data_IF_364087950356
#
_entry.id   IF_364087950356
#
_cell.length_a   1.000
_cell.length_b   1.000
_cell.length_c   1.000
_cell.angle_alpha   90.00
_cell.angle_beta   90.00
_cell.angle_gamma   90.00
#
_symmetry.space_group_name_H-M   'P 1'
#
loop_
_entity.id
_entity.type
_entity.pdbx_description
1 polymer ?
#
# COMPACT_ATOMS: atom_id res chain seq x y z
N UNK A 1 13.84 20.97 10.26
CA UNK A 1 13.35 20.99 9.16
C UNK A 1 11.88 19.78 8.75
N UNK A 2 11.02 20.01 8.70
CA UNK A 2 10.42 18.61 8.14
C UNK A 2 11.22 17.68 7.89
N UNK A 3 10.49 16.37 8.13
CA UNK A 3 11.11 15.39 7.42
C UNK A 3 11.02 15.03 6.20
N UNK A 4 12.05 14.52 5.20
CA UNK A 4 11.71 14.21 3.69
C UNK A 4 10.92 13.11 3.38
N UNK A 5 9.68 12.84 3.47
CA UNK A 5 8.81 12.25 2.34
C UNK A 5 8.97 11.54 1.23
N UNK A 6 9.16 10.57 0.54
CA UNK A 6 9.30 10.11 -0.79
C UNK A 6 8.26 8.96 -0.72
N UNK A 7 7.50 9.74 -1.65
CA UNK A 7 6.15 8.99 -2.16
C UNK A 7 6.79 7.73 -3.45
N UNK A 8 6.33 6.14 -3.21
CA UNK A 8 7.12 5.71 -3.92
C UNK A 8 6.00 4.75 -4.67
N UNK A 9 5.94 4.17 -5.98
CA UNK A 9 5.29 3.33 -6.61
C UNK A 9 5.71 2.05 -7.37
N UNK A 10 5.23 1.27 -8.29
CA UNK A 10 5.51 0.69 -9.12
C UNK A 10 4.44 0.29 -10.50
N UNK A 11 4.58 0.32 -11.40
CA UNK A 11 3.70 -0.64 -12.45
C UNK A 11 4.87 -1.38 -13.19
N UNK A 12 3.60 -2.47 -13.90
CA UNK A 12 4.21 -3.15 -14.99
C UNK A 12 4.33 -2.21 -16.71
N UNK A 13 5.13 -2.07 -16.67
CA UNK A 13 5.33 -1.43 -18.47
C UNK A 13 4.72 -2.45 -19.23
N UNK A 14 3.90 -1.70 -20.22
CA UNK A 14 3.20 -2.26 -21.23
C UNK A 14 2.17 -3.19 -21.40
N UNK A 15 1.87 -2.82 -20.03
CA UNK A 15 0.43 -3.61 -19.38
C UNK A 15 -0.61 -2.26 -18.97
N UNK A 16 -2.37 -3.00 -18.93
CA UNK A 16 -2.80 -1.34 -18.02
C UNK A 16 -2.49 -1.27 -17.26
N UNK A 17 -2.22 -1.53 -16.25
CA UNK A 17 -1.22 -0.69 -15.03
C UNK A 17 -0.40 0.60 -15.56
N UNK A 18 0.06 0.56 -16.89
CA UNK A 18 0.88 2.13 -17.07
C UNK A 18 -0.40 2.99 -16.99
N UNK A 19 -1.32 2.55 -18.01
CA UNK A 19 -2.53 3.49 -18.14
C UNK A 19 -3.03 4.03 -16.60
N UNK A 20 -3.45 2.95 -15.95
CA UNK A 20 -4.00 3.39 -14.57
C UNK A 20 -3.19 4.16 -13.99
N UNK A 21 -1.69 3.83 -13.69
CA UNK A 21 -0.51 4.75 -12.79
C UNK A 21 -0.88 6.21 -13.48
N UNK A 22 -0.47 6.58 -14.39
CA UNK A 22 -0.85 7.76 -15.48
C UNK A 22 -2.58 8.54 -15.60
N UNK A 23 -3.50 7.49 -15.10
CA UNK A 23 -4.80 7.91 -14.70
C UNK A 23 -5.28 8.54 -13.60
N UNK A 24 -4.15 7.74 -12.45
CA UNK A 24 -4.79 7.99 -10.86
C UNK A 24 -3.57 8.34 -10.10
N UNK A 25 -2.50 7.96 -9.63
CA UNK A 25 -1.31 7.93 -8.61
C UNK A 25 -0.89 9.39 -9.20
N UNK A 26 -0.08 9.23 -10.29
CA UNK A 26 1.23 9.97 -10.85
C UNK A 26 0.24 11.71 -10.98
N UNK A 27 -0.71 12.06 -11.58
CA UNK A 27 -1.36 13.13 -11.80
C UNK A 27 -1.86 13.47 -10.38
N UNK A 28 -2.22 12.52 -9.49
CA UNK A 28 -2.65 12.85 -8.16
C UNK A 28 -1.32 13.56 -7.20
N UNK A 29 -0.07 12.81 -7.53
CA UNK A 29 1.21 13.41 -6.78
C UNK A 29 1.85 14.45 -6.89
N UNK A 30 1.60 14.61 -8.71
CA UNK A 30 2.56 16.15 -9.06
C UNK A 30 1.41 16.66 -8.55
N UNK A 31 -0.04 17.21 -8.62
CA UNK A 31 -1.54 17.92 -7.89
C UNK A 31 -0.56 18.60 -6.53
N UNK A 32 -0.21 17.62 -5.04
CA UNK A 32 0.03 18.02 -4.19
C UNK A 32 1.68 18.43 -4.23
N UNK A 33 2.03 18.33 -5.11
CA UNK A 33 3.88 18.68 -5.00
C UNK A 33 4.37 17.80 -4.11
N UNK A 34 4.30 16.48 -4.34
CA UNK A 34 4.45 15.36 -3.63
C UNK A 34 5.44 14.38 -3.98
N UNK A 35 6.89 14.18 -3.32
CA UNK A 35 8.36 14.12 -3.43
C UNK A 35 7.91 12.81 -4.16
N UNK A 36 8.40 11.99 -5.46
CA UNK A 36 7.96 10.71 -5.36
C UNK A 36 9.41 9.91 -6.14
N UNK A 37 9.02 8.97 -6.43
CA UNK A 37 9.60 7.97 -7.21
C UNK A 37 8.85 6.60 -7.71
N UNK A 38 8.39 6.91 -9.04
CA UNK A 38 7.57 5.68 -9.54
C UNK A 38 8.28 5.27 -10.84
N UNK A 39 8.25 4.18 -10.73
CA UNK A 39 9.37 3.12 -11.46
C UNK A 39 8.35 2.10 -12.47
N UNK A 40 8.93 1.79 -13.70
CA UNK A 40 8.29 1.24 -14.77
C UNK A 40 8.83 -0.11 -14.47
N UNK A 41 8.53 -1.28 -14.17
CA UNK A 41 9.04 -3.18 -14.03
C UNK A 41 8.35 -3.66 -15.42
N UNK A 42 9.08 -4.67 -15.64
CA UNK A 42 9.25 -5.79 -16.82
C UNK A 42 7.85 -6.55 -15.95
N UNK A 43 7.14 -7.06 -17.09
CA UNK A 43 6.01 -8.05 -16.46
C UNK A 43 6.98 -9.47 -16.11
N UNK A 44 6.80 -9.92 -14.83
CA UNK A 44 7.51 -11.42 -14.47
C UNK A 44 6.71 -12.51 -14.37
N UNK A 45 5.40 -12.63 -14.93
CA UNK A 45 5.08 -13.44 -16.08
C UNK A 45 3.50 -13.94 -15.23
N UNK A 46 2.76 -13.47 -14.11
CA UNK A 46 1.79 -13.17 -14.04
C UNK A 46 1.01 -12.40 -12.54
N UNK A 47 0.16 -12.08 -11.94
CA UNK A 47 -0.44 -10.66 -11.30
C UNK A 47 0.40 -11.36 -9.69
N UNK A 48 0.22 -12.40 -9.17
CA UNK A 48 1.23 -13.24 -8.07
C UNK A 48 2.28 -12.66 -7.88
N UNK A 49 3.65 -13.01 -9.06
CA UNK A 49 4.73 -12.62 -9.09
C UNK A 49 4.95 -10.68 -8.95
N UNK A 50 4.32 -10.08 -9.97
CA UNK A 50 4.59 -8.59 -9.85
C UNK A 50 3.70 -8.08 -8.49
N UNK A 51 3.23 -8.39 -8.11
CA UNK A 51 2.46 -8.19 -6.73
C UNK A 51 3.44 -8.65 -5.87
N UNK A 52 3.78 -9.46 -5.33
CA UNK A 52 5.24 -10.40 -4.82
C UNK A 52 6.81 -9.40 -4.95
N UNK A 53 6.93 -8.57 -5.94
CA UNK A 53 8.16 -7.89 -5.61
C UNK A 53 7.69 -6.71 -5.29
N UNK A 54 6.23 -6.42 -4.73
CA UNK A 54 6.44 -5.20 -3.47
C UNK A 54 7.79 -4.94 -2.60
N UNK A 55 7.79 -6.26 -1.95
CA UNK A 55 8.57 -6.25 -0.67
C UNK A 55 10.28 -5.94 -0.90
N UNK A 56 10.76 -6.30 -2.75
CA UNK A 56 11.64 -6.02 -2.93
C UNK A 56 12.01 -4.69 -3.12
N UNK A 57 10.54 -4.25 -3.93
CA UNK A 57 11.30 -2.85 -4.19
C UNK A 57 10.63 -1.74 -3.54
N UNK A 58 9.76 -1.97 -2.15
CA UNK A 58 10.62 -1.38 -0.96
C UNK A 58 11.60 -1.36 -0.40
N UNK A 59 12.84 -2.15 -0.68
CA UNK A 59 13.73 -2.53 0.13
C UNK A 59 14.47 -2.01 -0.85
N UNK A 60 14.35 -1.85 -1.78
CA UNK A 60 15.51 -1.27 -3.34
C UNK A 60 15.58 0.58 -2.59
N UNK A 61 13.91 0.58 -2.41
CA UNK A 61 13.57 2.18 -2.43
C UNK A 61 14.24 3.28 -0.89
N UNK A 62 14.02 1.99 0.01
CA UNK A 62 14.65 2.66 1.35
C UNK A 62 16.12 2.65 1.19
N UNK A 63 16.94 1.82 0.57
CA UNK A 63 18.73 1.54 0.45
C UNK A 63 18.85 2.95 -0.33
N UNK A 64 17.87 2.96 -1.48
CA UNK A 64 18.34 4.29 -2.52
C UNK A 64 18.11 5.56 -1.79
N UNK A 65 16.72 5.73 -1.07
CA UNK A 65 16.76 7.41 -0.79
C UNK A 65 17.49 7.35 1.26
N UNK A 66 17.76 6.17 1.33
CA UNK A 66 17.45 6.50 3.02
C UNK A 66 17.16 7.20 3.81
N UNK A 67 15.56 6.95 3.14
CA UNK A 67 14.89 8.66 3.67
C UNK A 67 13.36 7.62 4.47
N UNK A 68 12.31 8.54 4.99
CA UNK A 68 11.32 7.58 5.18
C UNK A 68 10.44 7.65 3.53
N UNK A 69 9.91 6.67 3.42
CA UNK A 69 9.10 6.12 2.17
C UNK A 69 7.90 6.10 2.45
N UNK A 70 6.93 6.17 1.62
CA UNK A 70 5.10 5.69 1.48
C UNK A 70 4.85 5.12 0.49
N UNK A 71 4.98 4.32 0.51
CA UNK A 71 4.68 3.14 -1.01
C UNK A 71 2.76 3.13 -1.05
N UNK A 72 2.81 3.46 -2.15
CA UNK A 72 1.54 3.88 -3.04
C UNK A 72 0.98 2.42 -3.86
N UNK A 73 0.02 2.03 -3.90
CA UNK A 73 -0.50 0.72 -5.17
C UNK A 73 -0.78 2.21 -6.59
N UNK A 74 -0.20 1.14 -7.69
CA UNK A 74 -0.69 2.28 -9.25
C UNK A 74 -1.94 2.92 -9.16
N UNK A 75 -2.74 2.13 -8.34
CA UNK A 75 -4.53 2.53 -8.94
C UNK A 75 -5.14 3.29 -7.92
N UNK A 76 -4.24 4.32 -7.11
CA UNK A 76 -4.95 4.68 -5.73
C UNK A 76 -4.54 6.13 -6.51
N UNK A 77 -5.23 7.02 -6.16
CA UNK A 77 -5.44 8.69 -6.33
C UNK A 77 -5.43 9.09 -4.55
N UNK A 78 -4.40 10.68 -4.41
CA UNK A 78 -4.43 11.09 -3.53
C UNK A 78 -5.51 12.41 -3.75
N UNK A 79 -6.35 11.91 -2.66
CA UNK A 79 -7.75 13.28 -2.70
C UNK A 79 -7.45 14.65 -2.24
N UNK A 80 -6.74 14.56 -1.09
CA UNK A 80 -6.46 15.38 -0.09
C UNK A 80 -4.94 15.49 0.24
N UNK A 81 -3.65 16.66 0.31
CA UNK A 81 -2.57 16.54 1.15
C UNK A 81 -2.73 15.38 2.15
N UNK A 82 -2.04 14.67 2.43
CA UNK A 82 -1.34 13.78 3.64
C UNK A 82 -0.91 14.10 4.56
N UNK A 83 -1.06 14.94 5.19
CA UNK A 83 -0.17 15.49 5.90
C UNK A 83 0.15 14.89 7.55
N UNK A 84 -0.88 13.56 7.61
CA UNK A 84 -0.70 12.83 8.53
C UNK A 84 0.78 12.00 8.90
N UNK A 85 0.66 11.97 7.66
CA UNK A 85 2.61 11.41 7.84
C UNK A 85 3.76 11.92 8.02
N UNK A 86 3.57 13.22 8.36
CA UNK A 86 4.17 14.30 8.80
C UNK A 86 4.23 14.08 10.85
N UNK A 87 3.30 13.67 10.80
CA UNK A 87 2.48 14.08 12.30
C UNK A 87 2.93 13.04 12.72
N UNK A 88 3.14 11.41 11.87
CA UNK A 88 2.92 10.17 12.97
C UNK A 88 4.56 10.74 14.02
N UNK A 89 4.18 10.50 14.86
CA UNK A 89 5.37 10.20 16.35
C UNK A 89 6.50 9.50 15.52
N UNK A 90 7.98 9.90 15.60
CA UNK A 90 8.62 9.17 15.05
C UNK A 90 9.12 7.82 15.86
N UNK A 91 9.11 7.36 17.32
CA UNK A 91 8.96 5.84 17.85
C UNK A 91 8.35 4.54 16.64
N UNK A 92 7.23 5.00 15.82
CA UNK A 92 6.83 4.37 15.27
C UNK A 92 7.19 4.00 14.06
N UNK A 93 7.58 2.18 13.52
CA UNK A 93 8.59 2.11 12.68
C UNK A 93 8.01 1.99 10.88
N UNK A 94 6.60 1.87 10.99
CA UNK A 94 5.96 1.86 9.83
C UNK A 94 4.09 2.42 10.22
N UNK A 95 3.45 2.90 9.06
CA UNK A 95 2.30 3.17 9.18
C UNK A 95 1.24 2.31 8.28
N UNK A 96 0.10 1.34 8.64
CA UNK A 96 -0.07 0.95 7.81
C UNK A 96 -1.83 0.81 8.56
N UNK A 97 -2.87 0.99 7.41
CA UNK A 97 -4.31 0.27 7.55
C UNK A 97 -5.23 -1.17 8.14
N UNK A 98 -5.41 -1.41 8.72
CA UNK A 98 -6.27 -2.46 9.05
C UNK A 98 -7.53 -2.60 8.77
N UNK A 99 -8.10 -3.44 7.26
CA UNK A 99 -9.62 -3.25 6.97
C UNK A 99 -10.55 -3.94 7.54
N UNK A 100 -11.29 -3.80 8.04
CA UNK A 100 -12.55 -4.80 8.68
C UNK A 100 -13.73 -5.07 7.44
N UNK A 101 -12.99 -6.19 6.90
CA UNK A 101 -13.99 -6.69 6.03
C UNK A 101 -15.27 -6.94 6.31
N UNK A 102 -15.90 -7.26 7.30
CA UNK A 102 -17.09 -7.57 7.26
C UNK A 102 -17.96 -5.80 7.78
N UNK A 103 -17.36 -4.68 8.03
CA UNK A 103 -17.64 -3.18 7.84
C UNK A 103 -17.83 -3.23 6.36
N UNK A 104 -16.69 -3.40 5.69
CA UNK A 104 -16.89 -3.12 4.09
C UNK A 104 -17.85 -4.14 2.96
N UNK A 105 -18.04 -5.35 3.31
CA UNK A 105 -18.96 -6.28 2.61
C UNK A 105 -20.18 -6.24 3.36
N UNK A 106 -20.70 -6.58 4.41
CA UNK A 106 -21.71 -6.59 5.08
C UNK A 106 -22.55 -5.49 5.58
N UNK A 107 -22.04 -4.60 6.15
CA UNK A 107 -22.21 -3.28 6.67
C UNK A 107 -22.50 -3.70 7.70
N UNK A 108 -22.15 -4.78 9.08
CA UNK A 108 -22.69 -5.23 9.88
C UNK A 108 -21.23 -5.39 11.21
N UNK A 109 -21.82 -5.51 12.45
CA UNK A 109 -20.56 -5.43 12.98
C UNK A 109 -19.89 -6.76 13.82
N UNK A 110 -20.30 -7.86 13.29
CA UNK A 110 -20.66 -9.50 13.44
C UNK A 110 -18.93 -9.89 13.32
N UNK A 111 -18.31 -9.26 12.76
CA UNK A 111 -17.17 -10.02 12.36
C UNK A 111 -15.48 -9.36 12.71
N UNK A 112 -14.86 -9.85 12.97
CA UNK A 112 -13.17 -9.67 13.68
C UNK A 112 -12.17 -9.67 12.61
N UNK A 113 -12.60 -9.55 10.93
CA UNK A 113 -11.75 -10.20 10.28
C UNK A 113 -10.52 -8.77 10.24
N UNK A 114 -9.95 -8.34 10.46
CA UNK A 114 -8.94 -7.56 10.39
C UNK A 114 -8.01 -7.92 9.04
N UNK A 115 -7.56 -7.00 8.47
CA UNK A 115 -6.48 -7.69 7.19
C UNK A 115 -5.75 -6.34 7.34
N UNK A 116 -4.68 -6.58 7.78
CA UNK A 116 -3.17 -5.48 6.77
C UNK A 116 -3.32 -5.32 5.35
N UNK A 117 -3.26 -3.88 4.73
CA UNK A 117 -3.86 -3.61 3.74
C UNK A 117 -2.08 -2.97 3.76
N UNK A 118 -1.68 -3.36 2.01
CA UNK A 118 -0.55 -3.29 1.71
C UNK A 118 -0.49 -2.46 0.52
N UNK A 119 -1.41 -1.52 0.31
CA UNK A 119 -1.99 -0.10 -0.73
C UNK A 119 -1.35 0.77 -0.58
N UNK A 120 -1.17 1.01 0.89
CA UNK A 120 -0.76 2.35 1.23
C UNK A 120 0.13 1.78 2.93
N UNK A 121 1.52 2.36 2.73
CA UNK A 121 2.33 1.70 3.55
C UNK A 121 3.18 2.91 3.97
N UNK A 122 3.73 3.18 5.20
CA UNK A 122 4.63 3.74 5.16
C UNK A 122 6.14 3.52 5.74
N UNK A 123 6.91 3.29 5.89
CA UNK A 123 8.06 2.71 5.95
C UNK A 123 9.20 3.47 6.87
N UNK A 124 9.72 4.15 7.99
CA UNK A 124 10.70 4.89 7.99
C UNK A 124 12.45 4.23 8.01
N UNK A 125 13.10 5.17 7.66
CA UNK A 125 14.21 4.57 7.47
C UNK A 125 15.54 4.34 8.35
N UNK A 126 15.10 3.19 9.20
CA UNK A 126 15.53 2.25 10.66
C UNK A 126 16.15 1.16 9.88
N UNK A 127 17.11 0.53 11.28
CA UNK A 127 17.46 -0.70 11.34
C UNK A 127 15.99 -1.47 10.99
N UNK A 128 15.34 -1.58 12.31
CA UNK A 128 14.24 -2.31 12.50
C UNK A 128 13.33 -2.47 11.77
N UNK A 129 12.82 -1.38 10.64
CA UNK A 129 11.88 -1.77 9.45
C UNK A 129 12.94 -2.18 8.08
N UNK A 130 14.31 -2.05 8.05
CA UNK A 130 15.08 -2.68 7.04
C UNK A 130 15.22 -4.05 7.28
N UNK A 131 15.28 -4.51 8.63
CA UNK A 131 14.88 -5.62 9.07
C UNK A 131 13.90 -6.75 8.78
N UNK A 132 12.54 -5.49 9.47
CA UNK A 132 11.64 -6.46 8.62
C UNK A 132 11.50 -6.32 7.32
N UNK A 133 11.28 -5.49 6.49
CA UNK A 133 11.76 -5.59 5.16
C UNK A 133 12.37 -6.54 4.66
N UNK A 134 13.76 -6.68 4.58
CA UNK A 134 14.29 -8.24 4.29
C UNK A 134 13.63 -9.25 4.27
N UNK A 135 12.81 -9.76 5.78
CA UNK A 135 12.31 -10.49 6.18
C UNK A 135 11.26 -10.69 5.69
N UNK A 136 10.45 -9.38 4.72
CA UNK A 136 9.22 -9.46 3.91
C UNK A 136 9.80 -10.52 2.93
N UNK A 137 11.17 -9.79 2.33
CA UNK A 137 11.45 -9.99 0.94
C UNK A 137 11.57 -11.76 0.60
N UNK A 138 12.18 -12.11 1.83
CA UNK A 138 12.68 -13.64 2.28
C UNK A 138 11.52 -14.19 2.28
N UNK A 139 10.54 -13.87 2.69
CA UNK A 139 9.26 -14.77 3.22
C UNK A 139 8.22 -14.82 2.13
N UNK A 140 8.08 -13.94 0.86
CA UNK A 140 7.63 -13.89 -0.44
C UNK A 140 8.25 -14.98 -1.35
N UNK A 141 9.69 -15.06 -0.98
CA UNK A 141 10.15 -15.69 -1.98
C UNK A 141 9.13 -17.16 -1.82
N UNK A 142 9.22 -17.85 -0.64
CA UNK A 142 8.67 -19.16 -0.08
C UNK A 142 7.40 -19.69 0.10
N UNK A 143 6.44 -18.25 0.29
CA UNK A 143 5.01 -18.68 0.88
C UNK A 143 4.53 -18.03 -0.37
N UNK A 144 3.12 -19.18 -1.00
CA UNK A 144 2.27 -19.13 -2.42
C UNK A 144 1.34 -18.29 -1.72
N UNK A 145 1.05 -17.70 -0.54
CA UNK A 145 0.08 -16.51 -0.05
C UNK A 145 0.21 -14.85 -0.48
N UNK A 146 -0.88 -14.52 -0.54
CA UNK A 146 -0.16 -12.97 -1.10
C UNK A 146 0.85 -12.38 -0.14
N UNK A 147 1.97 -11.41 -0.78
CA UNK A 147 2.25 -10.24 -0.24
C UNK A 147 1.69 -9.58 1.18
N UNK A 148 1.12 -9.44 1.26
CA UNK A 148 -0.01 -8.51 2.08
C UNK A 148 -0.25 -9.11 3.82
N UNK A 149 -0.28 -10.61 3.15
CA UNK A 149 -0.85 -11.71 3.95
C UNK A 149 0.92 -12.26 4.80
N UNK A 150 1.64 -12.15 3.71
CA UNK A 150 3.19 -11.98 4.51
C UNK A 150 3.43 -11.54 5.35
N UNK A 151 3.44 -9.94 5.01
CA UNK A 151 3.48 -8.91 5.75
C UNK A 151 2.90 -8.85 7.01
N UNK A 152 1.78 -9.07 6.94
CA UNK A 152 0.69 -9.00 8.59
C UNK A 152 1.41 -10.51 9.22
N UNK A 153 1.19 -11.56 9.01
CA UNK A 153 2.35 -12.62 9.48
C UNK A 153 3.69 -11.80 10.37
N UNK A 154 4.54 -11.20 9.73
CA UNK A 154 5.57 -11.21 10.21
C UNK A 154 5.47 -9.43 11.13
N UNK A 155 4.73 -9.02 10.57
CA UNK A 155 4.40 -7.58 11.71
C UNK A 155 4.20 -8.51 13.28
N UNK A 156 2.81 -9.45 13.04
CA UNK A 156 2.52 -10.32 13.92
C UNK A 156 3.02 -10.71 15.37
N UNK A 157 4.43 -11.52 14.37
CA UNK A 157 5.74 -12.28 14.78
C UNK A 157 6.53 -11.56 15.88
N UNK A 158 6.86 -10.15 14.95
CA UNK A 158 7.48 -8.77 15.43
C UNK A 158 7.37 -8.12 16.31
N UNK A 159 7.47 -8.15 17.69
CA UNK A 159 6.81 -7.29 19.04
C UNK A 159 7.66 -6.13 18.84
N UNK A 160 8.82 -6.01 18.60
CA UNK A 160 9.38 -4.66 18.62
C UNK A 160 9.34 -3.63 17.46
N UNK A 161 8.79 -4.40 16.34
CA UNK A 161 8.22 -3.19 15.41
C UNK A 161 6.88 -2.00 16.24
N UNK A 162 6.98 -1.12 16.33
CA UNK A 162 5.79 -0.13 16.63
C UNK A 162 4.99 0.20 15.13
N UNK A 163 3.84 0.23 15.23
CA UNK A 163 2.94 -0.07 13.90
C UNK A 163 1.94 0.86 14.12
N UNK A 164 1.81 2.12 13.66
CA UNK A 164 0.94 3.18 13.85
C UNK A 164 -0.08 2.73 12.52
N UNK A 165 -1.25 2.68 13.33
CA UNK A 165 -2.43 2.60 12.72
C UNK A 165 -3.05 3.39 12.04
N UNK A 166 -3.16 3.70 10.60
CA UNK A 166 -3.39 4.45 9.14
C UNK A 166 -5.02 4.52 10.09
N UNK A 167 -6.20 5.85 9.87
CA UNK A 167 -7.03 5.78 9.83
C UNK A 167 -7.74 5.50 8.42
N UNK A 168 -8.76 4.90 8.39
CA UNK A 168 -9.33 4.48 6.79
C UNK A 168 -9.07 5.22 5.75
N UNK A 169 -9.48 6.67 5.86
CA UNK A 169 -9.57 7.68 5.14
C UNK A 169 -8.30 7.50 4.59
N UNK A 170 -6.87 7.01 4.95
CA UNK A 170 -5.90 7.24 4.05
C UNK A 170 -5.37 6.02 3.56
N UNK A 171 -6.50 4.63 3.40
CA UNK A 171 -6.04 3.50 2.76
C UNK A 171 -8.12 2.89 2.47
N UNK A 172 -8.55 4.20 1.76
CA UNK A 172 -9.85 3.60 1.26
C UNK A 172 -10.21 3.09 0.04
N UNK A 173 -10.20 2.08 0.18
CA UNK A 173 -10.50 0.70 -0.81
C UNK A 173 -12.33 0.99 -1.15
N UNK A 174 -12.04 0.77 -2.83
CA UNK A 174 -13.68 1.22 -3.33
C UNK A 174 -14.25 -0.21 -3.38
N UNK A 175 -15.41 -0.33 -3.06
CA UNK A 175 -16.57 -1.45 -2.87
C UNK A 175 -16.58 -1.88 -4.44
N UNK A 176 -17.32 -3.54 -4.35
CA UNK A 176 -17.36 -3.88 -5.85
C UNK A 176 -18.30 -3.21 -6.64
N UNK A 177 -18.56 -2.16 -6.33
CA UNK A 177 -19.55 -0.87 -7.52
C UNK A 177 -18.09 -0.18 -8.31
N UNK A 178 -16.93 0.04 -7.89
CA UNK A 178 -16.47 0.94 -8.02
C UNK A 178 -16.43 2.68 -6.98
N UNK A 179 -16.98 2.21 -6.07
CA UNK A 179 -17.78 3.45 -5.33
C UNK A 179 -16.70 3.46 -3.63
N UNK A 180 -16.70 4.51 -3.49
CA UNK A 180 -16.26 4.84 -1.65
C UNK A 180 -17.48 3.90 -0.71
N UNK A 181 -17.08 3.51 0.17
CA UNK A 181 -17.84 2.47 1.05
C UNK A 181 -18.76 3.62 2.33
N UNK A 182 -19.78 3.46 1.57
CA UNK A 182 -20.93 3.86 2.51
C UNK A 182 -20.62 4.69 3.86
N UNK A 183 -19.92 3.50 4.93
CA UNK A 183 -19.27 4.45 6.14
C UNK A 183 -18.31 5.38 5.96
N UNK A 184 -17.95 5.84 5.13
CA UNK A 184 -16.42 6.77 4.67
C UNK A 184 -17.31 8.02 4.15
N UNK A 185 -17.40 9.30 4.40
CA UNK A 185 -17.56 9.96 3.74
C UNK A 185 -16.69 10.88 2.34
N UNK A 186 -16.91 10.60 1.29
CA UNK A 186 -16.43 11.11 0.47
C UNK A 186 -15.07 12.18 0.68
N UNK A 187 -15.95 13.16 1.00
CA UNK A 187 -15.08 14.34 1.27
C UNK A 187 -13.94 14.10 2.87
N UNK A 188 -13.82 12.88 3.43
CA UNK A 188 -12.90 12.64 4.23
C UNK A 188 -11.93 11.76 4.03
N UNK A 189 -11.73 11.59 2.87
CA UNK A 189 -11.03 10.45 2.25
C UNK A 189 -9.59 11.36 1.68
N UNK A 190 -8.64 11.28 1.69
CA UNK A 190 -7.24 11.18 1.63
C UNK A 190 -6.66 10.43 0.58
N UNK A 191 -6.88 8.94 0.88
CA UNK A 191 -6.47 8.31 -0.55
C UNK A 191 -7.10 7.27 -0.54
N UNK A 192 -7.34 7.09 -2.00
CA UNK A 192 -8.48 6.11 -2.20
C UNK A 192 -8.18 5.65 -3.18
N UNK A 193 -8.30 4.02 -3.13
CA UNK A 193 -7.89 2.80 -3.76
C UNK A 193 -8.80 2.52 -5.11
N UNK A 194 -8.98 2.26 -6.26
CA UNK A 194 -9.86 2.32 -6.86
C UNK A 194 -10.11 0.42 -7.50
N UNK A 195 -8.90 -0.09 -6.72
CA UNK A 195 -9.23 -2.01 -7.23
C UNK A 195 -8.95 -2.21 -8.54
N UNK A 196 -8.07 -1.76 -9.48
CA UNK A 196 -7.81 -1.49 -11.22
C UNK A 196 -7.50 -3.14 -11.03
N UNK A 197 -6.76 -4.01 -10.24
CA UNK A 197 -6.74 -5.73 -10.73
C UNK A 197 -8.00 -6.10 -11.07
N UNK A 198 -9.21 -5.75 -10.27
CA UNK A 198 -10.54 -6.49 -10.24
C UNK A 198 -11.14 -6.61 -12.09
N UNK A 199 -10.52 -5.51 -12.49
CA UNK A 199 -11.04 -5.72 -13.92
C UNK A 199 -10.13 -5.93 -14.98
N UNK A 200 -8.69 -6.00 -14.79
CA UNK A 200 -7.64 -7.09 -15.15
C UNK A 200 -7.15 -8.49 -14.77
N UNK A 201 -7.56 -8.65 -14.43
CA UNK A 201 -7.84 -10.17 -13.37
C UNK A 201 -8.80 -10.99 -14.36
N UNK A 202 -8.31 -12.53 -14.93
CA UNK A 202 -9.09 -13.05 -15.33
C UNK A 202 -9.60 -14.20 -14.49
N UNK A 203 -11.43 -13.80 -13.87
CA UNK A 203 -11.78 -15.30 -13.14
C UNK A 203 -11.17 -16.34 -12.82
N UNK A 204 -10.84 -16.93 -14.13
CA UNK A 204 -10.22 -18.05 -14.38
C UNK A 204 -9.09 -18.41 -13.15
N UNK A 205 -8.43 -17.16 -12.72
CA UNK A 205 -7.12 -17.83 -12.08
C UNK A 205 -7.01 -17.57 -10.62
N UNK A 206 -8.74 -17.90 -9.76
CA UNK A 206 -8.40 -17.57 -8.60
C UNK A 206 -8.85 -19.50 -7.71
N UNK A 207 -8.60 -20.50 -8.61
CA UNK A 207 -8.24 -21.60 -8.33
C UNK A 207 -7.23 -21.97 -6.86
#
# INVERSE_FOLDING_TARGET
MPETIIYISFFTSKSPYEKVMNTYLRPSLERWNLIHDIQAIKDLGNWQKNTSYKAQFVLDMLLKHKKTVVFIDADATIEKHPSLFWEIPEEYDIAVHYQDWYKQWRNDNCGKRFDLLSGTIMFRYNEKTLSLVRKWVERTKTFTIWEQKVLQKITEENKDIKIFKLPVEYCTVNNHKGEIPNYIKPEEVYIRHHQASRKFRNRRNWK
#
